data_IF_621137616012
#
_entry.id   IF_621137616012
#
_cell.length_a   1.000
_cell.length_b   1.000
_cell.length_c   1.000
_cell.angle_alpha   90.00
_cell.angle_beta   90.00
_cell.angle_gamma   90.00
#
_symmetry.space_group_name_H-M   'P 1'
#
loop_
_entity.id
_entity.type
_entity.pdbx_description
1 polymer ?
#
# COMPACT_ATOMS: atom_id res chain seq x y z
N UNK A 1 -5.94 17.21 -9.95
CA UNK A 1 -5.04 16.97 -8.88
C UNK A 1 -4.79 15.48 -9.25
N UNK A 2 -3.62 15.04 -9.95
CA UNK A 2 -3.90 13.96 -10.26
C UNK A 2 -3.25 12.74 -9.18
N UNK A 3 -4.64 12.16 -8.80
CA UNK A 3 -4.47 11.06 -7.64
C UNK A 3 -3.16 10.34 -7.78
N UNK A 4 -1.92 9.47 -8.72
CA UNK A 4 -1.13 9.56 -8.56
C UNK A 4 0.14 10.08 -7.77
N UNK A 5 -0.01 11.25 -8.26
CA UNK A 5 1.00 12.31 -7.18
C UNK A 5 0.82 12.25 -6.16
N UNK A 6 -0.26 12.41 -5.66
CA UNK A 6 -0.58 12.26 -3.81
C UNK A 6 -0.11 10.96 -3.26
N UNK A 7 -0.45 9.89 -3.64
CA UNK A 7 -0.05 8.54 -3.83
C UNK A 7 1.56 8.54 -3.22
N UNK A 8 2.91 9.26 -4.67
CA UNK A 8 3.82 9.43 -4.86
C UNK A 8 4.24 10.18 -4.16
N UNK A 9 3.85 10.73 -3.28
CA UNK A 9 4.30 12.26 -2.36
C UNK A 9 4.03 11.09 -0.67
N UNK A 10 3.29 10.70 -0.42
CA UNK A 10 3.05 10.25 1.07
C UNK A 10 3.85 8.96 0.96
N UNK A 11 3.92 8.29 -0.02
CA UNK A 11 5.24 6.87 -0.09
C UNK A 11 6.91 7.64 -0.08
N UNK A 12 6.90 8.58 -1.02
CA UNK A 12 8.33 9.34 -0.45
C UNK A 12 8.35 9.79 0.90
N UNK A 13 7.40 10.03 1.61
CA UNK A 13 7.64 10.88 2.93
C UNK A 13 7.68 9.46 3.62
N UNK A 14 6.75 8.88 3.68
CA UNK A 14 7.36 7.19 4.63
C UNK A 14 8.67 7.12 4.17
N UNK A 15 9.30 6.74 3.05
CA UNK A 15 10.90 6.05 2.72
C UNK A 15 11.53 7.46 3.26
N UNK A 16 11.40 8.15 3.70
CA UNK A 16 12.03 9.24 4.61
C UNK A 16 11.31 9.17 6.17
N UNK A 17 11.35 8.78 6.53
CA UNK A 17 10.81 7.64 7.85
C UNK A 17 11.60 6.96 8.73
N UNK A 18 12.42 7.48 9.78
CA UNK A 18 13.88 6.64 10.05
C UNK A 18 13.06 5.46 11.11
N UNK A 19 11.72 5.35 11.22
CA UNK A 19 11.20 4.19 11.86
C UNK A 19 10.52 3.36 10.83
N UNK A 20 10.60 3.25 9.92
CA UNK A 20 10.21 2.35 8.82
C UNK A 20 11.59 0.99 8.94
N UNK A 21 11.36 0.50 8.30
CA UNK A 21 12.11 -0.73 8.56
C UNK A 21 13.03 -1.05 7.07
N UNK A 22 14.36 -1.67 6.95
CA UNK A 22 14.39 -2.16 5.72
C UNK A 22 13.74 -2.56 4.79
N UNK A 23 12.93 -3.75 5.09
CA UNK A 23 12.22 -4.40 4.53
C UNK A 23 10.92 -3.46 3.49
N UNK A 24 10.34 -2.86 4.75
CA UNK A 24 8.95 -1.78 4.38
C UNK A 24 9.57 -0.96 3.41
N UNK A 25 10.76 -0.35 3.84
CA UNK A 25 11.53 0.63 2.84
C UNK A 25 11.44 0.34 1.68
N UNK A 26 11.90 -1.21 1.00
CA UNK A 26 12.31 -1.59 0.46
C UNK A 26 10.89 -2.16 -0.79
N UNK A 27 10.01 -2.43 -0.51
CA UNK A 27 8.06 -2.20 -0.82
C UNK A 27 7.85 -0.98 -1.27
N UNK A 28 8.37 0.38 -0.43
CA UNK A 28 7.94 1.74 -0.57
C UNK A 28 8.59 2.28 -1.83
N UNK A 29 10.00 1.38 -2.02
CA UNK A 29 10.89 2.12 -3.14
C UNK A 29 10.35 1.34 -4.61
N UNK A 30 9.73 0.03 -4.42
CA UNK A 30 9.34 -0.49 -5.53
C UNK A 30 8.08 -0.29 -6.01
N UNK A 31 7.16 0.19 -4.95
CA UNK A 31 5.97 1.06 -5.13
C UNK A 31 6.51 2.62 -6.20
N UNK A 32 7.03 2.91 -5.57
CA UNK A 32 7.95 4.46 -5.82
C UNK A 32 8.15 4.16 -7.46
N UNK A 33 8.89 3.34 -7.59
CA UNK A 33 9.58 3.38 -8.93
C UNK A 33 8.58 3.09 -9.99
N UNK A 34 7.55 1.95 -9.07
CA UNK A 34 6.37 1.63 -10.29
C UNK A 34 5.62 2.85 -10.26
N UNK A 35 5.08 3.56 -9.99
CA UNK A 35 4.39 5.03 -9.61
C UNK A 35 4.89 6.19 -10.92
N UNK A 36 6.47 6.26 -10.90
CA UNK A 36 7.14 7.14 -11.59
C UNK A 36 6.99 6.31 -13.07
N UNK A 37 7.00 5.24 -13.35
CA UNK A 37 7.04 4.63 -14.54
C UNK A 37 5.43 4.55 -15.03
N UNK A 38 4.29 5.18 -14.44
CA UNK A 38 3.08 5.10 -14.93
C UNK A 38 2.43 3.72 -14.74
N UNK A 39 3.11 3.08 -14.18
CA UNK A 39 2.48 1.76 -13.54
C UNK A 39 0.97 1.65 -13.55
N UNK A 40 0.37 0.79 -13.35
CA UNK A 40 -1.10 0.73 -13.11
C UNK A 40 -1.03 0.76 -11.48
N UNK A 41 -1.95 1.85 -11.34
CA UNK A 41 -2.40 1.86 -9.99
C UNK A 41 -2.08 0.86 -9.00
N UNK A 42 -3.61 -0.15 -9.82
CA UNK A 42 -4.30 -1.72 -8.63
C UNK A 42 -3.20 -2.39 -8.50
N UNK A 43 -2.29 -3.02 -9.41
CA UNK A 43 -1.59 -3.81 -9.28
C UNK A 43 0.06 -2.89 -8.43
N UNK A 44 0.09 -1.96 -8.29
CA UNK A 44 1.03 -1.20 -7.03
C UNK A 44 -0.06 -1.28 -5.55
N UNK A 45 -1.21 -1.28 -5.74
CA UNK A 45 -1.45 -1.25 -4.38
C UNK A 45 -1.52 -3.38 -3.97
N UNK A 46 -1.87 -3.75 -4.96
CA UNK A 46 -1.61 -4.92 -4.96
C UNK A 46 -0.80 -5.92 -4.42
N UNK A 47 0.43 -5.18 -5.17
CA UNK A 47 2.00 -5.63 -4.45
C UNK A 47 2.54 -5.12 -3.24
N UNK A 48 2.25 -3.96 -2.71
CA UNK A 48 2.48 -3.60 -1.64
C UNK A 48 1.14 -4.09 -0.52
N UNK A 49 0.24 -4.24 -0.70
CA UNK A 49 -0.63 -5.20 0.45
C UNK A 49 -0.07 -7.02 -0.11
N UNK A 50 0.43 -7.26 -0.77
CA UNK A 50 0.95 -8.48 -0.31
C UNK A 50 2.30 -8.62 0.25
N UNK A 51 3.41 -7.53 0.07
CA UNK A 51 4.34 -7.28 0.57
C UNK A 51 4.01 -6.98 2.44
N UNK A 52 3.36 -5.94 2.69
CA UNK A 52 3.20 -5.31 3.70
C UNK A 52 1.65 -6.51 4.75
N UNK A 53 1.39 -7.32 4.23
CA UNK A 53 0.19 -7.85 5.00
C UNK A 53 1.37 -9.07 6.11
N UNK A 54 2.18 -9.85 4.99
CA UNK A 54 2.91 -10.56 6.16
C UNK A 54 3.38 -9.90 7.62
N UNK A 55 3.99 -8.40 7.20
CA UNK A 55 5.02 -7.89 8.53
C UNK A 55 3.49 -7.32 9.35
N UNK A 56 2.50 -6.85 8.97
CA UNK A 56 1.19 -6.65 9.34
C UNK A 56 0.92 -7.77 10.06
N UNK A 57 0.84 -9.07 9.88
CA UNK A 57 0.19 -10.24 10.71
C UNK A 57 1.09 -10.66 11.65
N UNK A 58 2.83 -10.82 11.24
CA UNK A 58 3.73 -10.74 12.31
C UNK A 58 3.62 -9.64 13.16
N UNK A 59 3.05 -8.65 13.25
CA UNK A 59 3.05 -7.41 14.15
C UNK A 59 4.50 -6.83 14.16
N UNK A 60 5.11 -6.74 13.11
CA UNK A 60 6.60 -5.98 12.63
C UNK A 60 6.41 -4.82 11.88
N UNK A 61 4.95 -4.42 11.33
CA UNK A 61 4.73 -3.28 11.03
C UNK A 61 5.32 -2.23 11.68
N UNK A 62 5.83 -1.13 11.18
CA UNK A 62 6.33 -0.03 11.50
C UNK A 62 5.03 1.00 11.91
N UNK A 63 5.17 1.61 13.29
CA UNK A 63 4.15 2.37 13.43
C UNK A 63 3.69 3.50 12.30
N UNK A 64 4.85 4.04 11.63
CA UNK A 64 4.52 4.91 10.61
C UNK A 64 3.97 4.55 9.76
N UNK A 65 4.07 3.28 9.48
CA UNK A 65 3.43 2.76 8.06
C UNK A 65 1.55 1.91 8.04
N UNK A 66 1.71 1.74 9.12
CA UNK A 66 0.18 1.03 9.70
C UNK A 66 -1.13 2.40 9.41
N UNK A 67 -1.26 3.32 9.58
CA UNK A 67 -2.06 3.91 8.94
C UNK A 67 -2.40 4.16 7.42
N UNK A 68 -0.81 4.11 6.31
CA UNK A 68 -0.83 3.77 5.26
C UNK A 68 -1.32 2.80 5.00
N UNK A 69 -0.93 1.67 5.19
CA UNK A 69 -1.45 0.33 5.43
C UNK A 69 -3.34 -0.24 5.52
N UNK A 70 -3.35 0.24 6.40
CA UNK A 70 -5.10 0.54 6.61
C UNK A 70 -5.46 1.48 5.86
N UNK A 71 -5.23 2.46 5.38
CA UNK A 71 -5.54 3.84 4.11
C UNK A 71 -5.88 3.02 2.58
N UNK A 72 -4.87 2.02 2.34
CA UNK A 72 -4.54 1.41 0.74
C UNK A 72 -5.31 0.05 1.37
N UNK A 73 -5.61 -0.52 2.38
CA UNK A 73 -6.95 -1.50 2.36
C UNK A 73 -8.48 -0.82 2.50
N UNK A 74 -8.61 0.34 2.83
CA UNK A 74 -9.81 0.42 3.08
C UNK A 74 -10.40 0.66 1.79
N UNK A 75 -12.04 0.49 1.80
CA UNK A 75 -13.03 0.82 0.86
C UNK A 75 -12.53 1.90 0.10
N UNK A 76 -12.38 3.12 0.21
CA UNK A 76 -12.23 4.35 -0.56
C UNK A 76 -11.22 4.86 -0.64
N UNK A 77 -10.35 4.21 -0.50
CA UNK A 77 -8.76 4.04 -1.48
C UNK A 77 -9.36 2.98 -2.23
N UNK A 78 -9.41 1.89 -2.48
CA UNK A 78 -9.70 0.80 -3.62
C UNK A 78 -10.96 1.86 -4.40
N UNK A 79 -11.56 2.49 -3.77
CA UNK A 79 -12.42 3.11 -4.96
C UNK A 79 -12.04 4.37 -5.81
N UNK A 80 -11.08 4.66 -5.27
CA UNK A 80 -10.16 6.41 -5.70
C UNK A 80 -9.16 5.96 -6.87
N UNK A 81 -8.53 4.49 -6.21
CA UNK A 81 -7.08 4.15 -7.02
C UNK A 81 -7.39 2.73 -7.91
N UNK A 82 -8.16 1.74 -7.80
CA UNK A 82 -8.64 0.68 -8.29
C UNK A 82 -9.52 0.78 -9.31
N UNK A 83 -10.74 1.78 -9.27
CA UNK A 83 -11.69 1.52 -9.63
C UNK A 83 -12.96 0.30 -9.65
N UNK A 84 -12.03 -0.53 -8.45
CA UNK A 84 -12.49 -1.62 -7.88
C UNK A 84 -13.52 -1.53 -6.92
N UNK A 85 -14.89 -1.65 -6.96
CA UNK A 85 -15.80 -1.93 -6.29
C UNK A 85 -15.33 -3.02 -5.44
N UNK A 86 -14.52 -3.05 -3.91
CA UNK A 86 -14.48 -4.16 -3.44
C UNK A 86 -15.01 -4.81 -2.56
N UNK A 87 -16.19 -5.52 -3.61
CA UNK A 87 -17.02 -6.50 -3.23
C UNK A 87 -16.66 -7.43 -2.01
N UNK A 88 -16.81 -6.59 -0.75
CA UNK A 88 -16.43 -7.65 0.09
C UNK A 88 -17.24 -9.10 0.20
N UNK A 89 -16.37 -10.47 -0.66
CA UNK A 89 -17.21 -11.28 -0.81
C UNK A 89 -15.92 -12.56 -1.15
N UNK A 90 -14.89 -12.02 -1.27
CA UNK A 90 -13.28 -13.30 -1.08
C UNK A 90 -13.62 -13.32 0.63
N UNK A 91 -14.81 -14.16 0.59
CA UNK A 91 -14.60 -15.44 2.00
C UNK A 91 -13.38 -15.94 2.14
N UNK A 92 -12.41 -15.33 2.77
CA UNK A 92 -11.23 -16.36 3.86
C UNK A 92 -12.58 -17.40 4.92
N UNK A 93 -12.94 -17.86 3.89
CA UNK A 93 -13.89 -19.03 4.49
C UNK A 93 -12.46 -20.22 5.01
N UNK A 94 -11.97 -20.42 6.16
CA UNK A 94 -11.67 -21.25 7.40
C UNK A 94 -12.70 -22.56 7.61
N UNK A 95 -13.02 -23.40 6.37
CA UNK A 95 -13.62 -24.39 7.53
C UNK A 95 -12.49 -25.79 6.49
#
# INVERSE_FOLDING_TARGET
MSNDIDLLNQITDLILDKNINSEERHALLVAKLNLEKHQYLPKIISDLKASLTPLAMKNSLSAALSPFYLQITSQEFADKYQGLGYGLGMNFGSH
#
